data_IF_446013838087
#
_entry.id   IF_446013838087
#
_cell.length_a   1.000
_cell.length_b   1.000
_cell.length_c   1.000
_cell.angle_alpha   90.00
_cell.angle_beta   90.00
_cell.angle_gamma   90.00
#
_symmetry.space_group_name_H-M   'P 1'
#
loop_
_entity.id
_entity.type
_entity.pdbx_description
1 polymer ?
#
# COMPACT_ATOMS: atom_id res chain seq x y z
N UNK A 1 -10.25 9.04 11.38
CA UNK A 1 -9.52 9.23 10.98
C UNK A 1 -9.29 7.46 9.82
N UNK A 2 -9.05 8.48 8.61
CA UNK A 2 -8.93 7.60 7.40
C UNK A 2 -7.78 6.82 7.36
N UNK A 3 -7.47 5.77 7.04
CA UNK A 3 -6.18 4.74 7.22
C UNK A 3 -5.81 4.61 5.65
N UNK A 4 -4.52 5.06 4.86
CA UNK A 4 -4.04 5.00 3.46
C UNK A 4 -3.10 3.83 3.57
N UNK A 5 -3.32 2.97 2.88
CA UNK A 5 -1.99 2.31 2.45
C UNK A 5 -1.48 2.40 1.30
N UNK A 6 -0.53 3.65 1.18
CA UNK A 6 0.86 4.05 -0.22
C UNK A 6 1.50 2.96 -0.24
N UNK A 7 1.72 2.24 -1.41
CA UNK A 7 3.01 1.51 -2.01
C UNK A 7 3.59 1.92 -3.24
N UNK A 8 4.92 2.26 -2.74
CA UNK A 8 5.20 2.24 -1.43
C UNK A 8 4.78 3.62 -0.61
N UNK A 9 4.71 3.59 0.50
CA UNK A 9 4.63 4.84 1.26
C UNK A 9 5.65 5.63 1.41
N UNK A 10 6.79 5.10 1.62
CA UNK A 10 8.42 5.77 1.71
C UNK A 10 8.39 6.48 -0.15
N UNK A 11 7.75 6.00 -0.82
CA UNK A 11 8.23 7.18 -2.34
C UNK A 11 8.21 8.46 -2.21
N UNK A 12 9.34 9.21 -2.59
CA UNK A 12 9.01 10.68 -2.85
C UNK A 12 7.46 11.52 -3.26
N UNK A 13 6.71 10.63 -4.56
CA UNK A 13 5.36 11.10 -4.66
C UNK A 13 4.50 11.02 -3.39
N UNK A 14 4.25 10.06 -3.29
CA UNK A 14 3.61 9.75 -1.74
C UNK A 14 3.98 10.82 -0.41
N UNK A 15 4.96 10.93 -0.33
CA UNK A 15 5.55 11.76 0.86
C UNK A 15 5.59 13.19 0.59
N UNK A 16 5.40 13.60 -0.81
CA UNK A 16 5.03 14.90 -1.30
C UNK A 16 3.89 15.46 -1.27
N UNK A 17 2.90 14.37 -1.00
CA UNK A 17 1.43 14.78 -1.22
C UNK A 17 1.16 15.14 0.22
N UNK A 18 1.58 15.04 1.47
CA UNK A 18 1.46 15.20 3.14
C UNK A 18 2.13 16.16 3.24
N UNK A 19 0.98 17.09 3.98
CA UNK A 19 1.57 19.03 4.45
C UNK A 19 2.19 18.77 5.90
N UNK A 20 3.48 19.13 5.72
CA UNK A 20 4.46 19.80 6.92
C UNK A 20 4.01 19.73 8.31
N UNK A 21 2.51 20.07 8.60
CA UNK A 21 2.27 19.48 9.53
C UNK A 21 1.19 18.13 9.87
N UNK A 22 1.56 17.27 8.84
CA UNK A 22 0.98 16.14 8.66
C UNK A 22 -1.04 16.14 8.28
N UNK A 23 -1.55 15.65 8.03
CA UNK A 23 -3.00 15.38 7.92
C UNK A 23 -3.93 15.35 9.38
N UNK A 24 -5.26 15.88 9.73
CA UNK A 24 -5.88 15.85 10.73
C UNK A 24 -6.21 14.85 11.06
N UNK A 25 -7.23 14.63 9.77
CA UNK A 25 -7.97 13.41 9.57
C UNK A 25 -7.38 12.08 9.06
N UNK A 26 -6.17 12.02 8.77
CA UNK A 26 -5.23 10.74 7.62
C UNK A 26 -4.11 10.05 7.89
N UNK A 27 -4.15 9.16 8.62
CA UNK A 27 -2.86 8.25 8.50
C UNK A 27 -2.40 7.29 7.24
N UNK A 28 -1.12 8.42 6.54
CA UNK A 28 -0.32 6.83 5.64
C UNK A 28 0.16 5.98 6.64
N UNK A 29 0.06 4.50 6.31
CA UNK A 29 0.57 3.88 7.38
C UNK A 29 2.49 3.68 6.49
N UNK A 30 2.74 3.23 7.39
CA UNK A 30 4.01 2.81 7.00
C UNK A 30 4.54 1.56 6.48
N UNK A 31 5.23 1.52 4.91
CA UNK A 31 5.94 0.36 4.66
C UNK A 31 5.82 -0.77 5.56
N UNK A 32 5.74 -2.06 5.29
CA UNK A 32 5.95 -3.06 6.33
C UNK A 32 6.99 -3.63 6.06
N UNK A 33 8.08 -3.59 7.47
CA UNK A 33 9.36 -4.29 7.06
C UNK A 33 9.35 -6.08 6.96
N UNK A 34 9.50 -6.30 6.01
CA UNK A 34 10.05 -7.74 5.18
C UNK A 34 10.77 -8.07 5.85
N UNK A 35 11.95 -8.07 6.10
CA UNK A 35 13.39 -8.52 6.55
C UNK A 35 13.92 -7.33 7.63
N UNK A 36 13.80 -7.90 9.23
CA UNK A 36 14.25 -7.32 10.08
C UNK A 36 15.79 -7.02 10.09
N UNK A 37 16.31 -7.74 9.63
CA UNK A 37 18.28 -8.23 9.16
C UNK A 37 18.31 -7.10 8.25
N UNK A 38 17.57 -6.70 7.17
CA UNK A 38 17.72 -5.88 6.68
C UNK A 38 16.43 -4.64 6.29
N UNK A 39 16.45 -4.00 6.86
CA UNK A 39 15.20 -3.10 6.96
C UNK A 39 15.20 -1.83 5.89
N UNK A 40 16.14 -1.55 5.22
CA UNK A 40 16.82 -0.77 3.98
C UNK A 40 16.38 -1.59 2.75
N UNK A 41 16.43 -2.57 2.49
CA UNK A 41 15.91 -3.23 1.42
C UNK A 41 14.98 -2.98 1.08
N UNK A 42 15.03 -2.91 -0.51
CA UNK A 42 13.86 -2.90 -1.36
C UNK A 42 13.06 -3.70 -1.37
N UNK A 43 12.18 -4.10 -1.58
CA UNK A 43 11.42 -5.40 -1.79
C UNK A 43 9.80 -5.09 -2.39
N UNK A 44 9.51 -5.83 -3.02
CA UNK A 44 7.85 -5.96 -3.67
C UNK A 44 6.98 -5.67 -2.63
N UNK A 45 6.27 -4.97 -2.35
CA UNK A 45 4.89 -4.28 -1.47
C UNK A 45 3.97 -5.66 -0.83
N UNK A 46 4.79 -6.46 -0.41
CA UNK A 46 3.93 -7.74 0.33
C UNK A 46 1.74 -7.68 0.25
N UNK A 47 1.59 -6.67 0.50
CA UNK A 47 0.23 -6.26 -0.03
C UNK A 47 -0.30 -6.56 -1.62
N UNK A 48 0.65 -6.82 -2.62
CA UNK A 48 0.29 -7.02 -3.53
C UNK A 48 -0.34 -9.19 -3.55
N UNK A 49 0.40 -9.56 -2.44
CA UNK A 49 -0.18 -10.91 -1.96
C UNK A 49 -1.45 -10.73 -1.30
N UNK A 50 -2.75 -11.86 -1.59
CA UNK A 50 -3.34 -12.08 -0.93
C UNK A 50 -3.37 -12.72 0.79
N UNK A 51 -2.10 -13.47 0.75
CA UNK A 51 -2.68 -13.92 2.49
C UNK A 51 -1.85 -12.54 3.09
N UNK A 52 -1.16 -11.69 2.65
CA UNK A 52 -1.46 -10.49 3.68
C UNK A 52 -1.65 -9.79 4.02
N UNK A 53 -3.13 -10.07 3.62
CA UNK A 53 -4.79 -9.27 3.91
C UNK A 53 -5.13 -9.84 4.99
N UNK A 54 -4.80 -11.31 5.62
CA UNK A 54 -5.64 -12.49 6.15
C UNK A 54 -5.30 -11.87 7.90
N UNK A 55 -4.36 -11.05 7.76
CA UNK A 55 -3.58 -10.69 9.24
C UNK A 55 -3.65 -8.83 9.10
N UNK A 56 -2.75 -8.05 8.29
CA UNK A 56 -2.62 -7.16 8.56
C UNK A 56 -3.28 -5.86 7.85
N UNK A 57 -4.57 -6.67 7.07
CA UNK A 57 -5.64 -5.52 6.68
C UNK A 57 -6.29 -4.97 7.38
N UNK A 58 -6.49 -5.27 8.85
CA UNK A 58 -7.74 -4.31 9.68
C UNK A 58 -7.18 -3.41 9.70
N UNK A 59 -8.62 -2.45 9.77
CA UNK A 59 -8.59 -1.09 9.82
C UNK A 59 -8.04 0.12 8.13
N UNK A 60 -7.28 -0.94 7.35
CA UNK A 60 -6.86 0.06 5.69
C UNK A 60 -8.58 0.33 5.34
N UNK A 61 -8.54 1.88 5.22
CA UNK A 61 -9.65 2.44 4.33
C UNK A 61 -9.38 2.55 2.68
N UNK A 62 -8.16 2.82 2.17
CA UNK A 62 -7.93 3.13 1.27
C UNK A 62 -6.27 2.70 0.71
N UNK A 63 -6.78 1.91 -1.02
CA UNK A 63 -5.27 1.59 -0.94
C UNK A 63 -4.72 2.58 -2.17
N UNK A 64 -3.79 3.43 -1.99
CA UNK A 64 -3.09 4.06 -2.78
C UNK A 64 -1.78 3.59 -3.60
N UNK A 65 -2.06 3.26 -5.06
CA UNK A 65 -0.39 2.51 -5.62
C UNK A 65 -0.14 3.88 -6.39
N UNK A 66 1.63 4.12 -6.38
CA UNK A 66 2.59 4.84 -6.93
C UNK A 66 3.65 3.73 -8.26
N UNK A 67 3.98 3.14 -7.60
CA UNK A 67 5.38 2.70 -7.54
C UNK A 67 5.41 1.21 -7.46
N UNK A 68 6.22 0.45 -7.70
CA UNK A 68 6.27 -1.07 -7.26
C UNK A 68 5.81 -2.64 -7.43
N UNK A 69 5.16 -2.19 -8.36
CA UNK A 69 3.79 -3.01 -9.38
C UNK A 69 4.25 -3.75 -10.55
N UNK A 70 5.27 -3.40 -11.23
CA UNK A 70 6.17 -3.41 -12.57
C UNK A 70 6.51 -5.03 -12.53
N UNK A 71 6.22 -6.28 -11.65
CA UNK A 71 6.77 -7.45 -11.56
C UNK A 71 5.31 -8.27 -11.12
N UNK A 72 4.53 -7.42 -11.09
CA UNK A 72 2.85 -8.75 -11.50
C UNK A 72 2.58 -8.86 -12.99
N UNK A 73 2.29 -10.02 -13.13
CA UNK A 73 1.13 -10.31 -14.07
C UNK A 73 0.18 -9.58 -13.86
N UNK A 74 -0.40 -10.04 -15.52
CA UNK A 74 -2.08 -9.71 -15.55
C UNK A 74 -2.99 -10.32 -14.88
N UNK A 75 -2.86 -11.70 -14.08
CA UNK A 75 -3.35 -12.53 -13.38
C UNK A 75 -3.12 -12.14 -11.94
N UNK A 76 -1.95 -11.51 -11.51
CA UNK A 76 -1.51 -11.15 -10.38
C UNK A 76 -2.02 -9.88 -9.75
N UNK A 77 -2.16 -8.92 -10.96
CA UNK A 77 -2.96 -7.66 -10.64
C UNK A 77 -4.16 -7.50 -10.68
N UNK A 78 -4.92 -8.29 -11.58
CA UNK A 78 -6.69 -8.77 -11.48
C UNK A 78 -6.94 -9.34 -10.09
N UNK A 79 -6.27 -10.55 -9.64
CA UNK A 79 -6.39 -10.99 -8.50
C UNK A 79 -6.04 -9.87 -7.30
N UNK A 80 -5.32 -8.97 -7.02
CA UNK A 80 -5.24 -7.78 -6.14
C UNK A 80 -6.20 -6.59 -6.82
N UNK A 81 -6.79 -6.43 -7.65
CA UNK A 81 -8.12 -5.17 -7.54
C UNK A 81 -9.48 -6.21 -7.04
N UNK A 82 -8.98 -7.53 -8.16
CA UNK A 82 -10.85 -8.26 -7.41
C UNK A 82 -10.45 -8.23 -5.51
N UNK A 83 -9.49 -8.65 -5.34
CA UNK A 83 -9.44 -8.89 -3.30
C UNK A 83 -9.92 -6.95 -3.11
N UNK A 84 -9.47 -6.44 -3.60
CA UNK A 84 -9.62 -4.61 -2.85
C UNK A 84 -11.23 -4.71 -2.74
N UNK A 85 -11.85 -5.24 -4.02
CA UNK A 85 -13.12 -5.10 -4.33
C UNK A 85 -13.96 -5.78 -3.31
N UNK A 86 -13.95 -7.23 -3.35
CA UNK A 86 -14.23 -8.28 -2.58
C UNK A 86 -13.85 -7.38 -0.69
N UNK A 87 -12.81 -7.05 -0.52
CA UNK A 87 -13.10 -5.88 0.45
C UNK A 87 -13.33 -4.84 0.94
N UNK A 88 -14.32 -4.08 -0.26
CA UNK A 88 -14.93 -3.00 -0.24
C UNK A 88 -13.94 -1.72 0.19
N UNK A 89 -12.80 -2.06 -0.52
CA UNK A 89 -11.19 -0.97 -0.08
C UNK A 89 -11.50 -0.79 -1.81
N UNK A 90 -11.43 1.23 -1.46
CA UNK A 90 -11.10 1.76 -2.61
C UNK A 90 -9.81 1.60 -3.63
N UNK A 91 -9.74 1.83 -4.50
CA UNK A 91 -7.65 1.79 -5.46
C UNK A 91 -7.88 2.85 -5.72
N UNK A 92 -6.70 3.48 -5.65
CA UNK A 92 -6.02 5.10 -6.21
C UNK A 92 -4.38 4.78 -6.69
N UNK A 93 -4.60 4.69 -8.18
CA UNK A 93 -3.15 4.48 -9.18
C UNK A 93 -3.00 5.92 -9.41
N UNK A 94 -1.54 5.93 -9.44
CA UNK A 94 -0.48 7.45 -9.89
C UNK A 94 0.24 6.63 -10.47
N UNK A 95 0.79 7.29 -11.33
CA UNK A 95 2.30 6.75 -12.26
C UNK A 95 2.82 8.14 -12.44
#
# INVERSE_FOLDING_TARGET
MLKILSIPAGHPYPRALEPQQGWADITVLPDPITNKDNPRQWWPHPAFEPTWWEGQAKGIDLVHVHFGFEHLTIERTRRFTELLHEKNIPLVLTV
#
